data_IF_432437911680
#
_entry.id   IF_432437911680
#
_cell.length_a   1.000
_cell.length_b   1.000
_cell.length_c   1.000
_cell.angle_alpha   90.00
_cell.angle_beta   90.00
_cell.angle_gamma   90.00
#
_symmetry.space_group_name_H-M   'P 1'
#
loop_
_entity.id
_entity.type
_entity.pdbx_description
1 polymer ?
#
# COMPACT_ATOMS: atom_id res chain seq x y z
N UNK A 1 -46.76 20.43 -14.25
CA UNK A 1 -47.15 20.20 -15.62
C UNK A 1 -46.01 19.11 -16.27
N UNK A 2 -46.73 17.93 -16.06
CA UNK A 2 -47.99 17.13 -16.89
C UNK A 2 -47.38 17.29 -18.06
N UNK A 3 -46.49 15.29 -18.64
CA UNK A 3 -47.04 14.62 -19.92
C UNK A 3 -46.05 14.46 -20.10
N UNK A 4 -45.21 12.76 -20.08
CA UNK A 4 -45.81 11.74 -20.65
C UNK A 4 -45.85 11.42 -22.05
N UNK A 5 -45.01 10.17 -22.77
CA UNK A 5 -44.87 9.38 -23.09
C UNK A 5 -44.14 8.37 -23.45
N UNK A 6 -43.64 7.53 -23.22
CA UNK A 6 -44.15 5.85 -23.29
C UNK A 6 -43.93 5.57 -25.24
N UNK A 7 -43.71 4.42 -25.22
CA UNK A 7 -43.54 3.54 -25.99
C UNK A 7 -42.43 2.39 -26.64
N UNK A 8 -41.99 1.54 -26.21
CA UNK A 8 -41.64 -0.29 -26.54
C UNK A 8 -41.41 -0.39 -27.83
N UNK A 9 -40.42 -1.32 -27.96
CA UNK A 9 -40.62 -2.22 -28.55
C UNK A 9 -39.25 -2.94 -28.89
N UNK A 10 -38.58 -4.10 -28.34
CA UNK A 10 -39.24 -5.25 -28.46
C UNK A 10 -38.39 -6.47 -29.89
N UNK A 11 -37.48 -7.25 -29.33
CA UNK A 11 -36.73 -7.94 -30.17
C UNK A 11 -35.51 -9.00 -29.18
N UNK A 12 -36.31 -10.08 -29.22
CA UNK A 12 -35.99 -11.35 -29.37
C UNK A 12 -34.35 -11.94 -30.24
N UNK A 13 -33.78 -12.67 -29.71
CA UNK A 13 -33.12 -13.28 -30.34
C UNK A 13 -32.34 -14.48 -29.78
N UNK A 14 -32.74 -15.37 -29.88
CA UNK A 14 -31.82 -16.78 -29.18
C UNK A 14 -30.95 -17.31 -30.12
N UNK A 15 -29.86 -17.75 -29.67
CA UNK A 15 -29.30 -19.03 -30.27
C UNK A 15 -27.93 -19.00 -29.42
N UNK A 16 -28.61 -20.60 -29.24
CA UNK A 16 -27.72 -21.74 -28.82
C UNK A 16 -26.64 -22.46 -29.80
N UNK A 17 -25.93 -22.96 -29.37
CA UNK A 17 -25.21 -24.58 -29.98
C UNK A 17 -24.24 -24.67 -29.31
N UNK A 18 -23.44 -25.16 -28.28
CA UNK A 18 -23.20 -26.72 -28.12
C UNK A 18 -21.86 -27.06 -29.32
N UNK A 19 -20.62 -27.70 -28.02
CA UNK A 19 -20.39 -29.07 -28.55
C UNK A 19 -19.27 -28.99 -29.06
N UNK A 20 -18.16 -29.55 -28.49
CA UNK A 20 -17.16 -30.82 -28.59
C UNK A 20 -15.97 -31.12 -28.18
N UNK A 21 -15.99 -32.13 -27.13
CA UNK A 21 -15.04 -32.70 -26.70
C UNK A 21 -13.98 -33.39 -27.46
N UNK A 22 -12.78 -33.77 -27.25
CA UNK A 22 -11.67 -34.30 -27.48
C UNK A 22 -10.69 -34.72 -26.73
N UNK A 23 -10.57 -36.31 -26.03
CA UNK A 23 -9.53 -36.71 -25.55
C UNK A 23 -8.49 -37.11 -26.38
N UNK A 24 -7.45 -37.77 -25.63
CA UNK A 24 -6.23 -38.20 -26.18
C UNK A 24 -5.00 -37.69 -25.43
N UNK A 25 -4.33 -38.19 -24.98
CA UNK A 25 -3.77 -39.79 -24.58
C UNK A 25 -2.06 -39.76 -23.81
N UNK A 26 -2.66 -40.65 -22.37
CA UNK A 26 -1.62 -41.07 -21.74
C UNK A 26 0.13 -41.25 -22.42
N UNK A 27 0.89 -41.26 -21.51
CA UNK A 27 1.67 -41.33 -21.96
C UNK A 27 3.28 -41.66 -20.02
N UNK A 28 2.91 -42.59 -19.97
CA UNK A 28 3.84 -43.33 -18.68
C UNK A 28 5.01 -43.76 -18.80
N UNK A 29 6.34 -43.25 -18.27
CA UNK A 29 7.26 -43.69 -18.04
C UNK A 29 8.40 -43.67 -16.85
N UNK A 30 8.33 -44.27 -15.56
CA UNK A 30 8.70 -44.33 -14.72
C UNK A 30 9.93 -46.04 -15.14
N UNK A 31 10.73 -46.68 -14.43
CA UNK A 31 11.54 -46.20 -13.54
C UNK A 31 13.07 -46.42 -14.20
N UNK A 32 14.36 -46.10 -13.30
CA UNK A 32 14.70 -46.87 -12.99
C UNK A 32 16.20 -45.93 -11.62
N UNK A 33 16.62 -46.35 -10.76
CA UNK A 33 17.64 -46.90 -9.80
C UNK A 33 18.58 -48.07 -10.38
N UNK A 34 19.68 -48.07 -10.28
CA UNK A 34 20.31 -48.72 -9.05
C UNK A 34 21.49 -48.13 -8.30
N UNK A 35 21.79 -48.06 -7.45
CA UNK A 35 22.76 -49.09 -6.54
C UNK A 35 23.89 -48.36 -6.88
N UNK A 36 24.99 -48.49 -5.88
CA UNK A 36 26.82 -48.73 -5.98
C UNK A 36 27.42 -48.31 -4.25
N UNK A 37 27.06 -48.67 -3.91
CA UNK A 37 27.98 -49.51 -2.54
C UNK A 37 29.87 -49.09 -2.55
N UNK A 38 30.34 -48.66 -1.67
CA UNK A 38 31.59 -48.71 -1.04
C UNK A 38 32.40 -47.91 -0.21
N UNK A 39 32.63 -48.05 1.18
CA UNK A 39 33.12 -48.59 2.07
C UNK A 39 34.49 -47.73 2.46
N UNK A 40 34.64 -48.05 3.89
CA UNK A 40 35.80 -47.88 4.93
C UNK A 40 36.33 -46.80 4.55
N UNK A 41 37.01 -45.75 5.77
CA UNK A 41 37.20 -46.05 7.23
C UNK A 41 38.54 -45.40 7.71
N UNK A 42 38.49 -44.62 8.71
CA UNK A 42 39.64 -44.62 9.30
C UNK A 42 39.27 -43.77 10.52
N UNK A 43 39.57 -43.84 11.69
CA UNK A 43 39.44 -43.36 12.86
C UNK A 43 40.44 -42.67 13.54
N UNK A 44 40.37 -41.65 13.82
CA UNK A 44 41.14 -41.65 15.50
C UNK A 44 41.96 -39.72 15.85
N UNK A 45 42.35 -39.38 16.80
CA UNK A 45 41.79 -39.18 17.84
C UNK A 45 41.36 -38.34 18.18
N UNK A 46 40.33 -38.16 19.63
CA UNK A 46 40.18 -37.45 20.32
C UNK A 46 41.40 -36.20 20.90
N UNK A 47 40.16 -35.06 21.49
CA UNK A 47 40.52 -34.02 22.53
C UNK A 47 41.44 -32.81 22.04
N UNK A 48 41.05 -32.09 22.75
CA UNK A 48 40.68 -31.68 23.94
C UNK A 48 39.40 -30.27 23.46
N UNK A 49 38.79 -30.00 24.73
CA UNK A 49 37.81 -29.11 25.59
C UNK A 49 38.56 -27.65 24.94
N UNK A 50 38.03 -26.71 24.47
CA UNK A 50 38.29 -25.51 24.35
C UNK A 50 37.33 -24.28 25.18
N UNK A 51 36.89 -24.01 26.17
CA UNK A 51 36.09 -22.88 26.48
C UNK A 51 36.28 -22.02 25.82
N UNK A 52 34.98 -21.71 24.68
CA UNK A 52 35.37 -20.49 23.81
C UNK A 52 34.42 -19.32 24.25
N UNK A 53 34.35 -18.19 24.55
CA UNK A 53 33.58 -17.44 25.25
C UNK A 53 32.33 -17.03 23.97
N UNK A 54 31.51 -16.59 24.63
CA UNK A 54 30.15 -15.79 24.45
C UNK A 54 30.53 -14.33 23.30
N UNK A 55 30.29 -14.54 22.18
CA UNK A 55 30.20 -13.98 21.14
C UNK A 55 29.08 -13.53 21.31
N UNK A 56 29.18 -11.71 22.06
CA UNK A 56 28.50 -10.87 21.65
C UNK A 56 27.69 -10.05 20.81
N UNK A 57 26.32 -11.45 20.11
CA UNK A 57 25.76 -10.70 18.21
C UNK A 57 26.09 -9.26 18.57
N UNK A 58 26.80 -9.04 17.76
CA UNK A 58 26.75 -7.51 16.59
C UNK A 58 25.05 -7.23 16.46
N UNK A 59 24.74 -6.39 17.04
CA UNK A 59 23.66 -6.00 16.04
C UNK A 59 23.14 -6.21 14.26
N UNK A 60 22.54 -7.11 13.19
CA UNK A 60 22.78 -6.92 12.30
C UNK A 60 21.97 -5.51 11.57
N UNK A 61 23.42 -5.25 10.93
CA UNK A 61 23.05 -4.14 10.07
C UNK A 61 22.01 -4.37 8.89
N UNK A 62 20.96 -3.19 9.13
CA UNK A 62 19.62 -3.24 8.46
C UNK A 62 20.17 -3.44 7.13
N UNK A 63 19.30 -4.26 6.18
CA UNK A 63 18.82 -5.00 5.13
C UNK A 63 19.84 -3.84 4.21
N UNK A 64 20.89 -4.05 3.24
CA UNK A 64 21.24 -2.63 2.27
C UNK A 64 20.37 -3.40 1.07
N UNK A 65 19.43 -2.56 1.09
CA UNK A 65 18.98 -1.88 -0.07
C UNK A 65 19.63 -2.36 -1.46
N UNK A 66 19.60 -3.32 -2.30
CA UNK A 66 20.30 -3.66 -3.67
C UNK A 66 20.96 -2.13 -4.73
N UNK A 67 21.64 -1.85 -5.43
CA UNK A 67 21.73 -0.77 -6.48
C UNK A 67 20.59 -1.32 -7.71
N UNK A 68 20.24 -2.39 -7.79
CA UNK A 68 19.64 -2.77 -8.67
C UNK A 68 17.93 -2.30 -8.19
N UNK A 69 17.25 -2.39 -6.95
CA UNK A 69 16.12 -1.83 -6.09
C UNK A 69 16.55 -0.32 -6.50
N UNK A 70 17.66 0.27 -5.73
CA UNK A 70 17.45 1.76 -5.94
C UNK A 70 17.32 2.69 -7.12
N UNK A 71 18.27 1.76 -8.15
CA UNK A 71 17.76 2.11 -9.50
C UNK A 71 16.36 2.01 -10.00
N UNK A 72 15.66 0.81 -9.71
CA UNK A 72 14.24 0.97 -9.91
C UNK A 72 13.29 1.53 -9.21
N UNK A 73 13.64 1.90 -8.09
CA UNK A 73 12.71 2.92 -7.43
C UNK A 73 13.25 4.30 -7.95
N UNK A 74 14.21 4.52 -8.21
CA UNK A 74 14.51 6.32 -9.24
C UNK A 74 13.84 6.04 -9.90
N UNK A 75 13.82 5.29 -10.84
CA UNK A 75 12.97 4.99 -12.27
C UNK A 75 11.65 5.32 -12.03
N UNK A 76 10.72 4.48 -11.15
CA UNK A 76 9.18 4.31 -10.48
C UNK A 76 8.95 5.89 -10.45
N UNK A 77 9.83 6.69 -9.48
CA UNK A 77 9.63 8.06 -9.33
C UNK A 77 9.37 8.83 -10.02
N UNK A 78 10.46 9.00 -11.24
CA UNK A 78 10.97 9.81 -12.48
C UNK A 78 9.96 9.44 -13.28
N UNK A 79 9.27 8.23 -13.67
CA UNK A 79 8.15 8.41 -14.55
C UNK A 79 7.14 9.30 -13.78
N UNK A 80 6.74 8.38 -12.71
CA UNK A 80 4.93 8.96 -11.99
C UNK A 80 5.44 10.53 -11.80
N UNK A 81 6.48 11.43 -11.68
CA UNK A 81 6.99 12.45 -11.28
C UNK A 81 6.38 13.40 -12.97
N UNK A 82 6.77 13.08 -13.89
CA UNK A 82 6.38 13.35 -15.21
C UNK A 82 4.92 13.02 -15.66
N UNK A 83 4.66 12.01 -15.25
CA UNK A 83 3.04 12.09 -15.60
C UNK A 83 1.92 12.79 -14.55
N UNK A 84 2.56 12.85 -13.14
CA UNK A 84 1.96 13.86 -11.90
C UNK A 84 1.87 15.22 -12.81
N UNK A 85 3.06 15.23 -12.97
CA UNK A 85 3.37 17.38 -13.78
C UNK A 85 2.29 16.98 -15.19
N UNK A 86 2.42 16.60 -16.51
CA UNK A 86 1.38 16.10 -17.45
C UNK A 86 -0.28 16.09 -17.20
N UNK A 87 -0.20 15.45 -15.95
CA UNK A 87 -1.38 15.46 -15.15
C UNK A 87 -2.19 17.22 -15.12
N UNK A 88 -1.13 17.14 -14.28
CA UNK A 88 -1.58 18.96 -13.29
C UNK A 88 -1.53 20.14 -14.11
N UNK A 89 -0.89 20.01 -15.58
CA UNK A 89 -0.83 20.47 -16.29
C UNK A 89 -2.39 20.73 -17.55
N UNK A 90 -2.23 19.38 -17.91
CA UNK A 90 -3.39 19.19 -18.97
C UNK A 90 -4.77 18.42 -18.37
N UNK A 91 -4.98 17.71 -17.14
CA UNK A 91 -5.75 17.13 -16.55
C UNK A 91 -5.87 15.99 -16.96
N UNK A 92 -6.00 14.94 -15.90
CA UNK A 92 -5.98 13.61 -15.81
C UNK A 92 -6.43 12.31 -17.45
N UNK A 93 -7.70 12.96 -17.37
CA UNK A 93 -8.12 12.32 -18.79
C UNK A 93 -7.46 12.26 -19.98
N UNK A 94 -7.24 13.67 -20.00
CA UNK A 94 -6.56 14.46 -21.37
C UNK A 94 -5.32 13.68 -21.69
N UNK A 95 -4.68 12.89 -20.78
CA UNK A 95 -3.44 12.41 -20.95
C UNK A 95 -3.01 11.21 -20.90
N UNK A 96 -2.72 10.60 -22.11
CA UNK A 96 -2.90 9.34 -22.36
C UNK A 96 -1.43 8.43 -21.82
N UNK A 97 -1.51 7.64 -21.74
CA UNK A 97 -0.14 6.54 -21.20
C UNK A 97 1.00 6.33 -22.29
N UNK A 98 0.71 6.54 -23.07
CA UNK A 98 1.37 6.75 -24.70
C UNK A 98 2.29 7.88 -24.55
N UNK A 99 1.72 9.07 -24.36
CA UNK A 99 2.59 10.40 -23.96
C UNK A 99 2.79 10.22 -22.56
N UNK A 100 2.74 9.95 -21.47
CA UNK A 100 3.69 9.02 -20.61
C UNK A 100 5.28 8.75 -20.58
N UNK A 101 4.23 7.48 -21.47
CA UNK A 101 6.05 6.49 -22.18
C UNK A 101 6.73 7.19 -22.80
N UNK A 102 6.33 8.17 -23.90
CA UNK A 102 7.47 9.03 -24.16
C UNK A 102 7.81 10.21 -23.74
N UNK A 103 7.48 10.51 -22.90
CA UNK A 103 7.91 11.52 -22.27
C UNK A 103 9.07 11.16 -20.95
N UNK A 104 8.77 9.44 -20.54
CA UNK A 104 10.05 8.91 -19.96
C UNK A 104 11.19 8.44 -20.64
N UNK A 105 11.05 8.77 -21.89
CA UNK A 105 12.03 7.54 -22.86
C UNK A 105 11.70 6.43 -22.52
N UNK A 106 10.55 5.85 -22.51
CA UNK A 106 10.39 4.02 -22.35
C UNK A 106 9.17 3.86 -23.61
N UNK A 107 9.07 2.69 -23.49
CA UNK A 107 7.97 2.16 -24.43
C UNK A 107 6.58 1.52 -23.56
N UNK A 108 5.78 1.52 -24.07
CA UNK A 108 4.37 1.74 -23.62
C UNK A 108 3.93 -0.18 -23.08
N UNK A 109 4.89 -0.79 -23.16
CA UNK A 109 4.85 -2.42 -22.63
C UNK A 109 5.53 -2.27 -21.45
N UNK A 110 6.83 -1.27 -21.50
CA UNK A 110 7.37 -1.55 -20.42
C UNK A 110 7.18 -0.51 -19.34
N UNK A 111 6.09 0.54 -19.08
CA UNK A 111 5.34 1.55 -18.73
C UNK A 111 4.72 0.45 -18.04
N UNK A 112 3.72 -0.47 -18.60
CA UNK A 112 2.62 -0.87 -18.10
C UNK A 112 3.55 -2.19 -17.14
N UNK A 113 4.56 -2.50 -17.66
CA UNK A 113 5.31 -3.29 -16.65
C UNK A 113 5.82 -2.86 -14.96
N UNK A 114 5.81 -1.65 -15.12
CA UNK A 114 5.98 -0.56 -14.01
C UNK A 114 4.41 -0.32 -13.13
N UNK A 115 3.23 0.17 -14.26
CA UNK A 115 2.45 1.08 -13.65
C UNK A 115 1.11 0.03 -14.39
N UNK A 116 0.50 -0.96 -13.86
CA UNK A 116 -0.46 -1.90 -14.35
C UNK A 116 -1.85 -0.78 -15.00
N UNK A 117 -2.29 0.33 -13.69
CA UNK A 117 -2.81 1.00 -14.46
C UNK A 117 -2.65 2.77 -14.67
N UNK A 118 -3.17 3.52 -15.13
CA UNK A 118 -2.99 4.81 -15.73
C UNK A 118 -2.99 5.67 -14.22
N UNK A 119 -3.84 5.01 -13.24
CA UNK A 119 -3.93 5.60 -12.23
C UNK A 119 -3.49 5.45 -11.49
N UNK A 120 -2.23 4.66 -11.34
CA UNK A 120 -0.74 4.19 -10.37
C UNK A 120 0.20 4.94 -10.70
N UNK A 121 0.23 5.92 -11.58
CA UNK A 121 1.26 6.78 -12.27
C UNK A 121 0.77 7.43 -11.40
N UNK A 122 0.05 8.19 -10.92
CA UNK A 122 -0.58 9.61 -9.83
C UNK A 122 -0.47 8.92 -8.81
N UNK A 123 -1.00 7.66 -8.22
CA UNK A 123 -0.33 6.82 -6.67
C UNK A 123 0.56 6.52 -6.46
N UNK A 124 1.73 6.38 -6.77
CA UNK A 124 2.74 5.97 -7.03
C UNK A 124 3.67 6.21 -5.46
N UNK A 125 3.18 7.41 -5.07
CA UNK A 125 3.65 8.13 -3.31
C UNK A 125 3.04 7.47 -2.33
N UNK A 126 1.33 6.99 -2.99
CA UNK A 126 0.77 6.68 -1.79
C UNK A 126 1.03 4.94 -2.03
N UNK A 127 1.73 4.09 -2.67
CA UNK A 127 2.02 2.89 -2.67
C UNK A 127 2.88 2.69 -1.90
N UNK A 128 4.31 3.58 -1.43
CA UNK A 128 5.28 3.91 -0.98
C UNK A 128 4.95 3.99 0.69
N UNK A 129 4.04 4.58 1.03
CA UNK A 129 3.24 3.82 1.74
C UNK A 129 1.87 3.07 2.92
N UNK A 130 1.83 2.41 1.43
CA UNK A 130 0.92 1.11 1.57
C UNK A 130 0.84 0.46 2.66
N UNK A 131 2.37 -0.14 2.88
CA UNK A 131 2.90 -0.66 4.42
C UNK A 131 3.17 -0.02 5.74
N UNK A 132 3.13 1.43 5.84
CA UNK A 132 3.77 2.27 6.61
C UNK A 132 3.08 2.17 8.21
N UNK A 133 1.81 2.12 8.27
CA UNK A 133 1.25 1.58 9.18
C UNK A 133 1.87 0.41 10.06
N UNK A 134 1.95 -0.27 9.00
CA UNK A 134 2.28 -2.44 9.51
C UNK A 134 3.44 -2.01 9.69
N UNK A 135 4.62 -1.23 10.06
CA UNK A 135 5.93 -0.96 9.58
C UNK A 135 6.21 -0.38 11.10
N UNK A 136 5.05 0.49 10.92
CA UNK A 136 5.25 1.39 12.69
C UNK A 136 5.33 0.41 13.66
N UNK A 137 4.00 -0.67 13.78
CA UNK A 137 3.74 -1.00 14.53
C UNK A 137 4.34 -2.61 14.93
N UNK A 138 5.25 -2.67 13.73
CA UNK A 138 6.27 -3.44 13.74
C UNK A 138 7.57 -3.09 14.48
N UNK A 139 8.07 -2.06 14.35
CA UNK A 139 8.49 -1.10 14.95
C UNK A 139 8.64 -0.25 16.03
N UNK A 140 8.06 -0.53 16.82
CA UNK A 140 7.00 -0.10 18.16
C UNK A 140 8.34 -0.64 18.99
N UNK A 141 8.80 0.33 19.92
CA UNK A 141 9.41 -0.01 21.61
C UNK A 141 8.60 -0.91 22.18
N UNK A 142 9.59 -1.59 22.86
CA UNK A 142 9.04 -2.49 24.54
C UNK A 142 8.22 -1.80 25.08
N UNK A 143 7.08 -2.56 25.22
CA UNK A 143 5.86 -2.33 25.97
C UNK A 143 5.30 -1.09 25.55
N UNK A 144 5.13 -0.86 24.29
CA UNK A 144 4.48 0.34 23.74
C UNK A 144 3.69 -0.46 22.93
N UNK A 145 2.48 -0.15 23.09
CA UNK A 145 0.68 -0.46 22.34
C UNK A 145 0.85 -0.32 20.66
N UNK A 146 0.48 -0.77 19.71
CA UNK A 146 0.30 -0.81 18.31
C UNK A 146 -0.26 0.52 18.15
N UNK A 147 -1.58 0.78 19.27
CA UNK A 147 -2.37 2.36 18.54
C UNK A 147 -1.06 3.51 19.21
N UNK A 148 -0.63 3.11 20.41
CA UNK A 148 -0.08 4.34 20.71
C UNK A 148 1.48 4.38 19.65
N UNK A 149 1.87 3.44 19.51
CA UNK A 149 2.77 3.61 18.04
C UNK A 149 2.42 4.47 17.24
N UNK A 150 1.13 4.36 16.44
CA UNK A 150 0.25 4.64 15.55
C UNK A 150 0.21 6.42 15.71
N UNK A 151 -0.44 6.67 16.83
CA UNK A 151 -0.82 7.51 17.79
C UNK A 151 0.66 8.49 17.55
N UNK A 152 1.47 7.96 17.83
CA UNK A 152 2.96 8.87 17.76
C UNK A 152 3.48 9.18 16.88
N UNK A 153 3.13 8.07 15.59
CA UNK A 153 3.76 8.32 14.26
C UNK A 153 2.89 9.60 13.22
N UNK A 154 1.44 9.56 14.11
CA UNK A 154 0.37 10.34 13.16
C UNK A 154 0.94 12.00 13.72
N UNK A 155 1.01 12.08 15.27
CA UNK A 155 1.41 13.64 15.36
C UNK A 155 2.84 14.08 14.85
N UNK A 156 3.38 13.00 14.86
CA UNK A 156 4.86 13.52 14.54
C UNK A 156 4.68 13.85 12.66
N UNK A 157 4.24 13.17 11.86
CA UNK A 157 3.77 13.44 10.91
C UNK A 157 2.81 15.04 10.65
N UNK A 158 2.04 15.17 11.49
CA UNK A 158 1.68 17.07 11.39
C UNK A 158 2.52 17.51 11.88
N UNK A 159 3.29 17.06 12.83
CA UNK A 159 4.55 18.45 13.06
C UNK A 159 5.62 18.58 11.91
N UNK A 160 5.52 17.78 11.40
CA UNK A 160 6.65 17.81 10.06
C UNK A 160 5.58 18.50 8.43
N UNK A 161 4.40 18.72 8.80
CA UNK A 161 3.76 18.92 7.84
C UNK A 161 3.84 18.23 6.37
N UNK A 162 3.66 16.88 7.16
CA UNK A 162 3.80 15.87 6.09
C UNK A 162 2.77 14.96 5.46
N UNK A 163 2.43 15.70 3.93
CA UNK A 163 1.45 15.74 2.83
C UNK A 163 0.38 14.56 3.31
N UNK A 164 0.98 13.33 3.71
CA UNK A 164 -0.10 12.14 4.12
C UNK A 164 -1.26 12.44 5.52
N UNK A 165 -0.41 13.17 6.09
CA UNK A 165 -1.41 13.59 7.21
C UNK A 165 -2.35 15.02 6.50
N UNK A 166 -2.75 15.30 5.31
CA UNK A 166 -3.45 16.22 4.73
C UNK A 166 -3.08 17.68 5.36
N UNK A 167 -2.09 17.68 6.06
CA UNK A 167 -1.76 18.99 6.88
C UNK A 167 -0.36 19.59 6.14
N UNK A 168 -0.82 20.17 4.77
CA UNK A 168 0.54 21.01 3.94
C UNK A 168 -0.01 21.74 2.89
N UNK A 169 0.41 22.91 3.06
CA UNK A 169 -0.58 24.13 2.39
C UNK A 169 0.65 24.41 1.07
N UNK A 170 1.89 23.51 0.48
CA UNK A 170 2.38 23.57 -0.67
C UNK A 170 1.66 23.80 -1.60
N UNK A 171 2.11 23.90 -2.27
CA UNK A 171 1.07 24.55 -3.66
C UNK A 171 0.93 23.14 -4.53
N UNK A 172 2.16 22.64 -5.05
CA UNK A 172 2.23 21.45 -5.46
C UNK A 172 1.13 20.15 -4.42
N UNK A 173 1.25 20.34 -3.67
CA UNK A 173 0.78 19.07 -2.58
C UNK A 173 -0.94 19.70 -2.58
N UNK A 174 -1.77 20.89 -2.68
CA UNK A 174 -3.18 21.01 -3.03
C UNK A 174 -3.20 21.03 -4.21
N UNK A 175 -2.52 21.37 -5.75
CA UNK A 175 -2.69 20.82 -6.68
C UNK A 175 -3.27 19.67 -7.50
N UNK A 176 -2.04 18.74 -6.43
CA UNK A 176 -2.06 17.07 -6.60
C UNK A 176 -3.31 16.71 -5.68
N UNK A 177 -3.71 17.32 -4.27
CA UNK A 177 -5.24 16.57 -3.90
C UNK A 177 -6.35 16.64 -5.07
N UNK A 178 -5.89 18.45 -4.92
CA UNK A 178 -7.22 18.68 -6.19
C UNK A 178 -7.50 18.06 -7.56
N UNK A 179 -6.74 17.52 -7.97
CA UNK A 179 -5.97 15.91 -9.33
C UNK A 179 -6.96 15.23 -8.57
N UNK A 180 -6.43 14.26 -7.23
CA UNK A 180 -6.23 13.45 -6.97
C UNK A 180 -8.34 12.98 -6.39
N UNK A 181 -8.82 14.05 -5.56
CA UNK A 181 -10.02 13.99 -5.05
C UNK A 181 -11.33 14.01 -6.00
N UNK A 182 -10.60 15.12 -6.95
CA UNK A 182 -11.28 15.12 -8.16
C UNK A 182 -11.52 14.84 -9.48
N UNK A 183 -10.90 13.58 -9.31
CA UNK A 183 -10.88 12.39 -10.43
C UNK A 183 -11.09 11.22 -9.74
N UNK A 184 -12.61 10.83 -10.14
CA UNK A 184 -13.45 9.22 -9.68
C UNK A 184 -12.24 8.37 -9.77
N UNK A 185 -11.90 8.11 -11.22
CA UNK A 185 -11.14 7.15 -11.25
C UNK A 185 -10.08 6.71 -10.33
N UNK A 186 -9.36 8.17 -10.02
CA UNK A 186 -8.10 7.90 -9.12
C UNK A 186 -8.82 8.00 -7.69
N UNK A 187 -9.74 8.39 -6.77
CA UNK A 187 -10.43 8.15 -5.79
C UNK A 187 -10.76 6.62 -5.74
N UNK A 188 -11.04 6.10 -6.52
CA UNK A 188 -11.20 4.18 -6.80
C UNK A 188 -10.37 3.83 -6.44
N UNK A 189 -9.38 4.05 -7.16
CA UNK A 189 -7.85 3.41 -7.05
C UNK A 189 -7.73 3.86 -5.65
N UNK A 190 -7.76 4.98 -5.00
CA UNK A 190 -6.78 5.01 -3.87
C UNK A 190 -7.38 4.58 -3.18
N UNK A 191 -8.84 3.64 -2.86
CA UNK A 191 -9.55 2.94 -2.23
C UNK A 191 -8.90 1.38 -2.19
N UNK A 192 -8.44 1.32 -3.09
CA UNK A 192 -7.81 0.06 -3.48
C UNK A 192 -6.34 -0.52 -2.25
N UNK A 193 -5.65 1.03 -2.96
CA UNK A 193 -4.43 1.07 -2.15
C UNK A 193 -5.21 1.08 -0.18
N UNK A 194 -5.90 1.83 0.00
CA UNK A 194 -6.06 1.71 1.67
C UNK A 194 -6.69 -0.13 2.28
N UNK A 195 -7.00 -0.59 1.43
CA UNK A 195 -7.81 -2.32 1.19
C UNK A 195 -6.47 -3.05 1.23
N UNK A 196 -5.38 -2.37 0.93
CA UNK A 196 -4.15 -3.06 1.06
C UNK A 196 -3.21 -2.59 2.54
N UNK A 197 -3.59 -1.60 2.78
CA UNK A 197 -2.61 -0.93 3.86
C UNK A 197 -3.79 -1.43 4.99
N UNK A 198 -4.86 -1.50 5.06
CA UNK A 198 -5.64 -2.23 6.13
C UNK A 198 -5.06 -4.10 6.39
N UNK A 199 -5.15 -4.64 5.09
CA UNK A 199 -4.75 -6.12 5.19
C UNK A 199 -3.14 -6.41 5.85
N UNK A 200 -2.28 -5.72 5.39
CA UNK A 200 -0.88 -4.86 5.99
C UNK A 200 -1.11 -5.26 7.86
N UNK A 201 -1.41 -3.86 8.16
CA UNK A 201 -1.29 -4.00 9.23
C UNK A 201 -2.43 -4.59 9.96
N UNK A 202 -3.41 -5.48 9.81
CA UNK A 202 -4.06 -6.98 10.30
C UNK A 202 -3.46 -7.45 10.42
N UNK A 203 -2.51 -8.02 9.09
CA UNK A 203 -0.92 -8.77 10.00
C UNK A 203 -0.56 -8.49 10.61
N UNK A 204 0.08 -7.61 10.90
CA UNK A 204 1.04 -6.91 11.77
C UNK A 204 0.64 -7.16 13.45
N UNK A 205 -0.80 -6.86 12.95
CA UNK A 205 -1.44 -7.03 14.48
C UNK A 205 -1.85 -8.54 14.92
N UNK A 206 -1.25 -9.26 13.99
CA UNK A 206 -1.78 -10.83 13.96
C UNK A 206 -2.43 -11.69 13.93
N UNK A 207 -3.27 -11.20 12.82
CA UNK A 207 -4.32 -11.85 12.06
C UNK A 207 -5.36 -11.93 12.51
N UNK A 208 -6.41 -12.72 12.14
CA UNK A 208 -7.80 -12.54 12.42
C UNK A 208 -8.45 -11.96 12.13
N UNK A 209 -10.25 -11.83 12.88
CA UNK A 209 -11.29 -11.28 12.13
C UNK A 209 -10.96 -9.72 13.28
N UNK A 210 -10.52 -9.73 14.12
CA UNK A 210 -10.13 -9.20 15.44
C UNK A 210 -9.03 -7.54 14.82
N UNK A 211 -8.21 -8.47 13.92
CA UNK A 211 -7.20 -7.71 14.19
C UNK A 211 -7.78 -6.82 12.17
N UNK A 212 -8.64 -7.40 11.68
CA UNK A 212 -8.90 -6.88 10.45
C UNK A 212 -10.30 -5.34 10.50
N UNK A 213 -10.51 -6.05 11.91
CA UNK A 213 -11.46 -4.73 12.17
C UNK A 213 -10.82 -3.70 12.77
N UNK A 214 -9.82 -3.78 13.70
CA UNK A 214 -9.21 -2.83 14.16
C UNK A 214 -8.25 -2.02 13.08
N UNK A 215 -7.91 -2.76 12.40
CA UNK A 215 -7.06 -2.19 10.90
C UNK A 215 -7.53 -1.62 10.02
N UNK A 216 -8.88 -2.34 9.27
CA UNK A 216 -9.98 -0.85 9.29
C UNK A 216 -10.43 0.25 9.83
N UNK A 217 -10.49 0.12 10.74
CA UNK A 217 -10.79 1.03 12.14
C UNK A 217 -9.68 2.11 11.90
N UNK A 218 -8.32 1.55 12.17
CA UNK A 218 -7.41 2.58 12.01
C UNK A 218 -7.47 3.30 11.27
N UNK A 219 -7.06 2.67 9.88
CA UNK A 219 -7.24 3.25 8.47
C UNK A 219 -7.64 3.83 7.84
N UNK A 220 -9.48 3.95 8.78
CA UNK A 220 -10.60 4.43 7.72
C UNK A 220 -10.14 6.47 8.94
N UNK A 221 -10.06 6.00 10.25
CA UNK A 221 -9.76 7.34 11.13
C UNK A 221 -8.73 7.90 10.64
N UNK A 222 -7.31 7.37 9.86
CA UNK A 222 -6.49 8.03 9.35
C UNK A 222 -6.45 8.83 8.82
N UNK A 223 -7.10 8.25 7.59
CA UNK A 223 -8.10 8.72 6.14
C UNK A 223 -8.47 9.76 6.59
N UNK A 224 -9.50 9.71 7.19
CA UNK A 224 -10.41 11.12 7.82
C UNK A 224 -10.03 12.21 8.25
N UNK A 225 -8.68 11.79 8.97
CA UNK A 225 -8.12 13.31 9.59
C UNK A 225 -7.44 14.06 8.80
N UNK A 226 -6.73 13.01 7.44
CA UNK A 226 -5.73 13.49 6.77
C UNK A 226 -6.89 14.34 5.80
N UNK A 227 -8.37 14.00 4.87
CA UNK A 227 -8.89 14.44 4.35
C UNK A 227 -9.27 15.53 5.03
N UNK A 228 -9.79 15.92 6.12
CA UNK A 228 -10.22 17.10 6.84
C UNK A 228 -8.87 17.88 6.81
N UNK A 229 -8.33 17.89 7.21
CA UNK A 229 -6.85 18.71 7.54
C UNK A 229 -6.71 19.53 5.74
N UNK A 230 -6.63 18.51 4.77
CA UNK A 230 -6.77 18.93 3.59
C UNK A 230 -7.96 19.81 2.96
N UNK A 231 -9.47 19.44 3.73
CA UNK A 231 -10.49 20.60 2.94
C UNK A 231 -10.18 21.89 3.71
N UNK A 232 -9.81 21.59 4.95
CA UNK A 232 -9.25 22.93 5.73
C UNK A 232 -8.31 23.90 4.60
N UNK A 233 -7.46 23.18 4.46
CA UNK A 233 -6.44 24.42 3.44
C UNK A 233 -6.95 24.35 2.05
N UNK A 234 -7.84 23.50 1.52
CA UNK A 234 -8.33 23.88 0.27
C UNK A 234 -8.89 24.98 0.13
N UNK A 235 -9.96 25.10 1.59
CA UNK A 235 -10.46 26.38 1.63
C UNK A 235 -10.00 27.24 2.33
N UNK A 236 -8.18 27.79 2.36
CA UNK A 236 -7.98 28.85 2.08
C UNK A 236 -7.17 29.09 3.47
N UNK A 237 -7.17 28.04 4.81
CA UNK A 237 -6.46 28.24 5.87
C UNK A 237 -5.36 27.96 5.72
N UNK A 238 -3.82 28.43 6.05
CA UNK A 238 -2.88 27.79 6.26
C UNK A 238 -2.30 26.79 6.87
N UNK A 239 -1.90 25.82 6.84
CA UNK A 239 -1.01 24.55 7.63
C UNK A 239 -1.00 24.99 9.32
N UNK A 240 -0.51 26.06 9.42
CA UNK A 240 -0.22 26.54 10.48
C UNK A 240 -1.55 27.02 11.43
N UNK A 241 -2.57 27.31 11.12
CA UNK A 241 -3.60 27.96 11.40
C UNK A 241 -4.28 26.39 11.96
N UNK A 242 -4.50 25.55 10.56
CA UNK A 242 -5.18 24.17 11.18
C UNK A 242 -4.62 23.50 11.68
N UNK A 243 -3.33 23.30 12.60
CA UNK A 243 -2.65 22.39 13.23
C UNK A 243 -2.80 22.43 14.12
N UNK A 244 -2.96 23.27 15.35
CA UNK A 244 -3.79 23.37 17.15
C UNK A 244 -4.99 21.90 16.83
N UNK A 245 -5.85 22.48 15.88
CA UNK A 245 -6.91 21.95 15.44
C UNK A 245 -7.00 20.24 15.08
N UNK A 246 -5.99 20.29 14.30
CA UNK A 246 -5.65 18.96 13.86
C UNK A 246 -5.35 17.96 14.55
N UNK A 247 -4.35 18.48 15.26
CA UNK A 247 -3.39 17.67 16.87
C UNK A 247 -4.53 17.30 17.77
N UNK A 248 -5.67 18.22 17.62
CA UNK A 248 -6.42 17.86 18.86
C UNK A 248 -7.40 16.77 18.29
N UNK A 249 -7.82 16.83 17.28
CA UNK A 249 -9.03 15.60 16.63
C UNK A 249 -8.27 14.65 16.49
N UNK A 250 -7.00 14.52 16.26
CA UNK A 250 -6.15 13.29 16.32
C UNK A 250 -6.08 12.48 17.38
N UNK A 251 -5.91 13.47 18.64
CA UNK A 251 -5.86 12.90 20.07
C UNK A 251 -7.73 12.43 20.59
N UNK A 252 -8.30 13.13 20.05
CA UNK A 252 -9.89 12.20 20.10
C UNK A 252 -9.81 11.27 19.64
N UNK A 253 -9.63 11.15 18.14
CA UNK A 253 -9.76 9.94 17.58
C UNK A 253 -9.39 8.97 18.01
N UNK A 254 -7.82 9.01 18.56
CA UNK A 254 -7.51 7.82 19.20
C UNK A 254 -7.47 7.44 20.46
N UNK A 255 -8.05 8.36 21.48
CA UNK A 255 -8.66 7.63 22.08
C UNK A 255 -10.56 7.04 21.92
N UNK A 256 -10.66 7.46 20.94
CA UNK A 256 -12.27 7.02 20.73
C UNK A 256 -11.58 5.26 19.90
N UNK A 257 -10.49 4.85 19.17
CA UNK A 257 -10.15 4.13 19.20
C UNK A 257 -9.72 2.98 19.84
N UNK A 258 -9.07 4.22 20.81
CA UNK A 258 -8.80 2.66 22.10
C UNK A 258 -10.27 2.04 22.95
N UNK A 259 -11.36 2.82 23.22
CA UNK A 259 -12.43 2.81 23.71
C UNK A 259 -13.02 1.30 23.17
N UNK A 260 -13.10 1.70 21.73
CA UNK A 260 -13.91 0.71 20.68
C UNK A 260 -12.81 -0.65 20.48
N UNK A 261 -11.33 -0.10 21.12
CA UNK A 261 -10.60 -1.57 20.32
C UNK A 261 -10.07 -2.65 21.84
N UNK A 262 -10.24 -1.95 22.59
CA UNK A 262 -9.66 -2.24 24.16
C UNK A 262 -11.05 -3.72 24.11
N UNK A 263 -10.93 -4.83 24.61
CA UNK A 263 -11.89 -5.36 25.30
C UNK A 263 -12.11 -5.18 26.43
N UNK A 264 -13.75 -4.84 26.66
CA UNK A 264 -14.43 -4.61 28.24
C UNK A 264 -14.13 -5.35 29.08
N UNK A 265 -13.41 -4.90 30.03
CA UNK A 265 -12.92 -5.51 31.19
C UNK A 265 -13.47 -6.60 31.49
N UNK A 266 -13.97 -8.24 31.95
CA UNK A 266 -14.34 -8.82 32.47
C UNK A 266 -14.24 -8.56 34.12
N UNK A 267 -15.09 -7.50 34.19
CA UNK A 267 -15.56 -7.51 35.58
C UNK A 267 -16.06 -8.94 36.26
#
# INVERSE_FOLDING_TARGET
MVMSGEKAGGGNGSGSVAGAAGEGARGQGEPADPSGVGARGKEGPAAPSGVGARGQGEPAAPPRVSLRERKKQLTYRAISDAAIAMFLERGFDRVSVAEVAAAADISKPTLFRYFPAKEDLALHRFADHEDEAARVVGGRGPGESPLDALRRHFLAGLDRRDPVTGLSDAPQVLAFHRLLYGTPSLVARLYAYQGRSEAALARALGGGVAARLAAGQVIAVLRILAEENWRRIDAGESADAVYAGAVQAAEEAFVQLRRGLEPEGRG
#
